data_IF_197693751796
#
_entry.id   IF_197693751796
#
_cell.length_a   1.000
_cell.length_b   1.000
_cell.length_c   1.000
_cell.angle_alpha   90.00
_cell.angle_beta   90.00
_cell.angle_gamma   90.00
#
_symmetry.space_group_name_H-M   'P 1'
#
loop_
_entity.id
_entity.type
_entity.pdbx_description
1 polymer ?
#
# COMPACT_ATOMS: atom_id res chain seq x y z
N UNK A 1 -21.90 12.24 28.90
CA UNK A 1 -21.12 12.93 27.46
C UNK A 1 -22.04 12.28 26.22
N UNK A 2 -23.14 12.93 25.41
CA UNK A 2 -23.56 12.16 24.26
C UNK A 2 -22.47 12.85 23.10
N UNK A 3 -21.95 12.22 22.64
CA UNK A 3 -20.86 12.52 21.90
C UNK A 3 -21.04 13.52 20.65
N UNK A 4 -22.81 12.80 19.85
CA UNK A 4 -23.07 13.43 18.43
C UNK A 4 -24.52 13.83 18.93
N UNK A 5 -25.40 14.93 18.67
CA UNK A 5 -26.05 15.76 18.46
C UNK A 5 -27.35 14.66 17.58
N UNK A 6 -28.03 13.82 17.98
CA UNK A 6 -28.98 12.70 16.50
C UNK A 6 -30.01 13.06 16.58
N UNK A 7 -30.32 13.13 15.27
CA UNK A 7 -31.62 13.35 14.83
C UNK A 7 -31.80 11.85 13.66
N UNK A 8 -32.89 10.75 14.24
CA UNK A 8 -32.86 10.04 13.55
C UNK A 8 -33.36 10.01 12.27
N UNK A 9 -32.94 9.67 10.78
CA UNK A 9 -31.98 8.45 11.08
C UNK A 9 -30.95 7.95 10.77
N UNK A 10 -29.88 9.04 11.36
CA UNK A 10 -28.48 8.96 11.42
C UNK A 10 -27.46 8.08 11.58
N UNK A 11 -27.70 7.43 12.69
CA UNK A 11 -27.09 6.25 13.03
C UNK A 11 -26.46 4.96 11.71
N UNK A 12 -27.78 4.46 10.70
CA UNK A 12 -27.77 4.22 9.56
C UNK A 12 -26.60 4.96 8.84
N UNK A 13 -27.26 5.81 8.46
CA UNK A 13 -26.12 6.42 7.57
C UNK A 13 -24.71 6.59 7.81
N UNK A 14 -24.49 7.00 9.27
CA UNK A 14 -22.99 6.56 9.42
C UNK A 14 -22.26 5.49 9.15
N UNK A 15 -23.16 4.67 10.13
CA UNK A 15 -22.86 3.12 9.98
C UNK A 15 -22.72 2.55 7.95
N UNK A 16 -23.59 2.85 7.27
CA UNK A 16 -23.46 2.81 5.65
C UNK A 16 -22.39 3.44 5.37
N UNK A 17 -22.25 4.73 5.71
CA UNK A 17 -20.95 5.45 5.23
C UNK A 17 -19.85 4.99 5.32
N UNK A 18 -19.35 4.61 6.75
CA UNK A 18 -18.34 3.35 6.86
C UNK A 18 -18.07 2.37 6.01
N UNK A 19 -18.90 1.84 6.09
CA UNK A 19 -18.86 0.36 5.64
C UNK A 19 -18.47 0.66 4.27
N UNK A 20 -18.83 1.68 3.41
CA UNK A 20 -18.27 2.34 1.87
C UNK A 20 -17.05 2.88 1.90
N UNK A 21 -16.18 3.36 3.00
CA UNK A 21 -15.02 3.80 2.77
C UNK A 21 -13.90 2.30 2.39
N UNK A 22 -13.36 3.05 1.34
CA UNK A 22 -11.81 2.08 0.83
C UNK A 22 -11.01 1.65 2.16
N UNK A 23 -10.99 0.17 1.83
CA UNK A 23 -9.94 -0.83 2.74
C UNK A 23 -9.22 -1.71 2.66
N UNK A 24 -7.91 -1.35 2.62
CA UNK A 24 -6.88 -1.77 2.05
C UNK A 24 -5.98 -2.90 2.59
N UNK A 25 -5.49 -3.60 1.79
CA UNK A 25 -4.31 -4.75 2.62
C UNK A 25 -3.37 -4.74 1.25
N UNK A 26 -1.93 -5.00 2.00
CA UNK A 26 -1.27 -5.35 1.35
C UNK A 26 -0.20 -6.74 1.45
N UNK A 27 0.25 -6.77 0.20
CA UNK A 27 0.93 -8.20 0.29
C UNK A 27 2.09 -8.54 -0.64
N UNK A 28 3.39 -8.55 -0.28
CA UNK A 28 4.41 -8.99 -0.78
C UNK A 28 5.51 -9.99 -1.14
N UNK A 29 5.46 -10.91 -2.21
CA UNK A 29 6.12 -11.94 -2.79
C UNK A 29 7.30 -11.56 -3.03
N UNK A 30 8.82 -12.19 -2.57
CA UNK A 30 9.63 -12.39 -3.08
C UNK A 30 9.79 -13.33 -4.48
N UNK A 31 10.19 -12.96 -5.55
CA UNK A 31 10.20 -14.21 -6.35
C UNK A 31 12.00 -14.60 -6.69
N UNK A 32 12.27 -15.69 -7.03
CA UNK A 32 13.01 -16.34 -6.58
C UNK A 32 14.69 -15.92 -7.66
N UNK A 33 13.98 -14.91 -8.24
CA UNK A 33 15.39 -14.02 -9.14
C UNK A 33 15.64 -12.89 -8.36
N UNK A 34 16.99 -13.09 -7.32
CA UNK A 34 17.49 -12.33 -6.90
C UNK A 34 18.81 -12.63 -6.58
N UNK A 35 19.50 -11.15 -6.81
CA UNK A 35 20.84 -11.05 -6.79
C UNK A 35 21.75 -10.51 -5.72
N UNK A 36 23.17 -9.73 -5.57
CA UNK A 36 23.55 -9.15 -4.70
C UNK A 36 23.20 -8.09 -4.48
N UNK A 37 23.00 -7.39 -5.66
CA UNK A 37 22.56 -6.13 -5.90
C UNK A 37 20.79 -5.95 -5.99
N UNK A 38 20.23 -6.43 -6.37
CA UNK A 38 19.05 -6.78 -6.72
C UNK A 38 17.79 -7.86 -6.63
N UNK A 39 16.80 -7.35 -6.02
CA UNK A 39 15.27 -8.45 -5.90
C UNK A 39 14.45 -7.81 -7.04
N UNK A 40 13.76 -9.33 -6.94
CA UNK A 40 12.39 -9.27 -7.94
C UNK A 40 11.57 -9.18 -6.98
N UNK A 41 10.08 -8.50 -7.15
CA UNK A 41 9.33 -8.55 -5.68
C UNK A 41 7.99 -8.19 -6.47
N UNK A 42 6.89 -8.96 -6.26
CA UNK A 42 5.00 -8.88 -6.40
C UNK A 42 4.66 -8.63 -5.43
N UNK A 43 3.90 -7.12 -5.56
CA UNK A 43 3.64 -6.28 -4.72
C UNK A 43 1.89 -6.57 -5.29
N UNK A 44 0.74 -6.76 -3.85
CA UNK A 44 -0.43 -6.83 -4.09
C UNK A 44 -1.21 -5.73 -3.51
N UNK A 45 -2.08 -5.22 -4.00
CA UNK A 45 -2.94 -4.36 -2.89
C UNK A 45 -4.26 -4.73 -3.54
N UNK A 46 -4.89 -5.17 -2.46
CA UNK A 46 -6.45 -5.59 -2.31
C UNK A 46 -7.42 -4.61 -1.41
N UNK A 47 -8.56 -4.26 -2.14
CA UNK A 47 -9.61 -3.48 -1.66
C UNK A 47 -10.64 -4.79 -1.29
N UNK A 48 -10.68 -4.75 0.22
CA UNK A 48 -11.39 -6.31 0.51
C UNK A 48 -12.66 -6.14 0.55
N UNK A 49 -13.45 -5.04 0.62
CA UNK A 49 -14.43 -4.06 0.23
C UNK A 49 -15.10 -3.60 -1.24
N UNK A 50 -14.38 -4.18 -2.19
CA UNK A 50 -14.55 -3.68 -3.29
C UNK A 50 -16.00 -3.90 -4.11
N UNK A 51 -16.72 -4.98 -3.07
CA UNK A 51 -17.87 -4.93 -3.91
C UNK A 51 -18.78 -3.73 -3.54
N UNK A 52 -19.37 -3.57 -1.91
CA UNK A 52 -19.79 -2.97 -0.92
C UNK A 52 -19.66 -1.48 -1.59
N UNK A 53 -18.15 -1.12 -1.57
CA UNK A 53 -17.60 -0.12 -2.43
C UNK A 53 -18.36 0.18 -4.01
N UNK A 54 -18.63 -0.74 -4.33
CA UNK A 54 -18.84 -0.60 -5.95
C UNK A 54 -20.78 -0.10 -6.20
N UNK A 55 -21.12 -1.09 -4.94
CA UNK A 55 -22.85 -0.99 -5.16
C UNK A 55 -23.00 0.54 -4.29
N UNK A 56 -22.36 1.03 -3.71
CA UNK A 56 -22.79 2.25 -2.69
C UNK A 56 -23.25 3.36 -3.59
N UNK A 57 -23.21 3.33 -5.17
CA UNK A 57 -23.21 4.45 -6.03
C UNK A 57 -22.56 5.35 -5.44
N UNK A 58 -21.77 5.71 -4.39
CA UNK A 58 -20.62 6.89 -4.05
C UNK A 58 -20.01 6.25 -5.41
N UNK A 59 -19.55 5.19 -5.72
CA UNK A 59 -18.31 5.24 -6.90
C UNK A 59 -18.09 6.21 -7.99
N UNK A 60 -18.91 7.28 -8.27
CA UNK A 60 -19.07 8.57 -9.06
C UNK A 60 -17.74 9.05 -8.87
N UNK A 61 -16.61 8.36 -9.48
CA UNK A 61 -15.34 8.41 -10.02
C UNK A 61 -14.29 8.62 -9.36
N UNK A 62 -13.22 8.76 -9.60
CA UNK A 62 -12.05 9.21 -8.93
C UNK A 62 -11.48 9.42 -7.16
N UNK A 63 -12.05 8.23 -6.54
CA UNK A 63 -10.92 7.81 -5.25
C UNK A 63 -9.78 7.32 -6.21
N UNK A 64 -8.71 8.01 -5.47
CA UNK A 64 -7.27 7.24 -6.14
C UNK A 64 -6.65 7.07 -4.52
N UNK A 65 -5.89 6.00 -4.62
CA UNK A 65 -4.45 5.90 -3.94
C UNK A 65 -3.32 5.83 -4.30
N UNK A 66 -2.39 6.00 -3.63
CA UNK A 66 -1.09 5.99 -3.78
C UNK A 66 -0.11 4.84 -3.48
N UNK A 67 0.36 3.81 -4.35
CA UNK A 67 0.96 3.15 -3.96
C UNK A 67 2.49 3.35 -3.97
N UNK A 68 3.32 3.72 -2.73
CA UNK A 68 4.38 4.30 -2.75
C UNK A 68 5.87 2.81 -2.13
N UNK A 69 6.86 2.49 -2.84
CA UNK A 69 7.77 1.99 -2.03
C UNK A 69 9.00 2.47 -2.29
N UNK A 70 9.53 3.24 -0.57
CA UNK A 70 10.78 3.66 -0.79
C UNK A 70 11.57 2.60 0.27
N UNK A 71 12.84 2.82 -0.13
CA UNK A 71 14.61 1.85 0.13
C UNK A 71 14.27 2.65 1.79
N UNK A 72 15.52 2.02 2.36
CA UNK A 72 16.60 2.56 3.65
C UNK A 72 17.14 4.26 3.48
N UNK A 73 17.49 4.47 2.46
CA UNK A 73 18.39 5.73 1.88
C UNK A 73 16.99 6.46 1.21
N UNK A 74 16.10 6.87 1.05
CA UNK A 74 15.37 7.29 1.39
C UNK A 74 14.87 7.70 -0.06
N UNK A 75 14.98 6.89 -0.75
CA UNK A 75 15.08 6.91 -2.28
C UNK A 75 13.19 6.31 -2.50
N UNK A 76 12.71 6.62 -3.85
CA UNK A 76 11.71 6.21 -4.25
C UNK A 76 11.97 4.51 -5.13
N UNK A 77 11.81 3.71 -4.62
CA UNK A 77 12.13 2.84 -6.18
C UNK A 77 10.68 2.56 -6.47
N UNK A 78 9.88 2.59 -6.56
CA UNK A 78 8.24 2.57 -6.93
C UNK A 78 7.63 3.62 -6.33
N UNK A 79 7.00 3.86 -7.80
CA UNK A 79 5.36 4.76 -7.40
C UNK A 79 3.97 4.44 -8.06
N UNK A 80 3.14 4.35 -7.70
CA UNK A 80 1.80 3.72 -8.90
C UNK A 80 0.59 4.67 -8.32
N UNK A 81 -0.02 5.40 -9.04
CA UNK A 81 -1.49 5.79 -8.61
C UNK A 81 -2.48 4.78 -9.29
N UNK A 82 -2.88 4.20 -8.61
CA UNK A 82 -4.38 3.44 -8.04
C UNK A 82 -5.78 3.88 -8.40
N UNK A 83 -6.55 3.99 -9.76
CA UNK A 83 -8.32 4.56 -9.03
C UNK A 83 -8.59 3.33 -8.56
N UNK A 84 -10.00 3.62 -7.58
CA UNK A 84 -10.91 2.19 -7.24
C UNK A 84 -11.01 1.34 -8.19
N UNK A 85 -11.38 1.93 -9.47
CA UNK A 85 -11.62 1.33 -10.71
C UNK A 85 -10.72 0.08 -10.95
N UNK A 86 -9.68 -0.30 -10.64
CA UNK A 86 -8.63 -1.18 -10.72
C UNK A 86 -8.94 -2.48 -9.91
N UNK A 87 -9.79 -2.11 -8.93
CA UNK A 87 -10.07 -2.88 -7.85
C UNK A 87 -11.35 -3.69 -8.22
N UNK A 88 -12.45 -3.34 -9.02
CA UNK A 88 -13.58 -3.39 -9.29
C UNK A 88 -13.85 -4.92 -9.94
N UNK A 89 -12.72 -5.43 -10.54
CA UNK A 89 -12.92 -7.03 -11.18
C UNK A 89 -13.09 -7.93 -10.22
N UNK A 90 -11.54 -7.57 -9.64
CA UNK A 90 -11.04 -8.96 -8.74
C UNK A 90 -10.92 -8.76 -7.53
N UNK A 91 -11.27 -7.42 -7.02
CA UNK A 91 -10.91 -6.72 -5.70
C UNK A 91 -8.97 -6.44 -5.71
N UNK A 92 -7.99 -7.02 -6.49
CA UNK A 92 -6.90 -7.39 -6.24
C UNK A 92 -6.09 -6.43 -7.56
N UNK A 93 -4.97 -5.40 -7.02
CA UNK A 93 -3.77 -5.34 -8.13
C UNK A 93 -2.79 -5.65 -7.78
N UNK A 94 -2.08 -6.04 -8.57
CA UNK A 94 -0.79 -6.69 -8.81
C UNK A 94 0.33 -6.18 -9.63
N UNK A 95 1.66 -6.19 -9.10
CA UNK A 95 2.60 -5.58 -9.65
C UNK A 95 4.26 -6.37 -9.51
N UNK A 96 4.32 -6.83 -10.58
CA UNK A 96 6.52 -6.96 -10.40
C UNK A 96 7.17 -5.91 -10.70
N UNK A 97 8.32 -5.84 -9.51
CA UNK A 97 8.88 -5.01 -9.60
C UNK A 97 10.39 -5.22 -9.08
N UNK A 98 11.43 -4.60 -9.64
CA UNK A 98 12.67 -5.24 -9.28
C UNK A 98 13.35 -3.87 -8.18
N UNK A 99 13.59 -4.50 -7.24
CA UNK A 99 14.42 -3.21 -6.51
C UNK A 99 15.45 -3.48 -5.90
N UNK A 100 16.32 -2.34 -5.88
CA UNK A 100 17.73 -2.55 -5.65
C UNK A 100 18.41 -2.44 -4.12
N UNK A 101 19.08 -2.87 -3.87
CA UNK A 101 19.79 -3.32 -2.50
C UNK A 101 20.19 -1.62 -2.30
N UNK A 102 19.34 -1.26 -1.05
CA UNK A 102 20.17 0.26 -0.21
C UNK A 102 21.48 0.18 0.98
N UNK A 103 21.87 0.94 0.75
CA UNK A 103 23.33 1.40 1.34
C UNK A 103 23.15 0.53 3.17
N UNK A 104 21.85 1.56 3.20
CA UNK A 104 21.49 1.97 4.98
C UNK A 104 21.25 0.39 5.25
N UNK A 105 20.38 -0.06 4.80
CA UNK A 105 19.73 -1.32 5.30
C UNK A 105 18.96 -1.62 3.68
N UNK A 106 18.37 -3.70 3.72
CA UNK A 106 17.71 -3.66 2.91
C UNK A 106 16.21 -3.53 2.69
N UNK A 107 15.74 -3.19 4.43
CA UNK A 107 13.99 -2.64 4.61
C UNK A 107 13.83 -1.88 3.54
N UNK A 108 12.56 -2.11 3.27
CA UNK A 108 11.53 -0.97 2.28
C UNK A 108 10.08 -1.15 3.17
N UNK A 109 10.00 0.46 2.96
CA UNK A 109 8.87 0.96 3.48
C UNK A 109 7.81 1.34 2.64
N UNK A 110 6.62 0.31 2.11
CA UNK A 110 5.56 0.44 1.81
C UNK A 110 4.04 1.04 1.96
N UNK A 111 3.66 2.06 1.42
CA UNK A 111 3.13 3.02 1.81
C UNK A 111 1.43 2.90 0.56
N UNK A 112 0.43 2.49 1.13
CA UNK A 112 -0.75 3.02 0.64
C UNK A 112 -1.31 3.78 1.12
N UNK A 113 -1.53 5.00 0.18
CA UNK A 113 -2.22 6.64 0.63
C UNK A 113 -3.11 6.57 -0.19
N UNK A 114 -4.38 7.18 0.91
CA UNK A 114 -5.31 7.64 0.11
C UNK A 114 -5.23 9.39 -0.59
N UNK A 115 -5.86 9.76 -1.47
CA UNK A 115 -5.49 10.81 -2.19
C UNK A 115 -6.62 11.61 -1.63
N UNK A 116 -7.97 11.26 -0.96
CA UNK A 116 -9.56 11.96 -0.86
C UNK A 116 -9.54 12.21 0.62
N UNK A 117 -9.11 10.96 1.36
CA UNK A 117 -10.14 10.13 2.53
C UNK A 117 -8.51 10.20 3.66
N UNK A 118 -8.65 10.88 4.69
CA UNK A 118 -7.93 10.78 5.76
C UNK A 118 -8.06 9.47 7.10
N UNK A 119 -7.14 9.18 7.10
CA UNK A 119 -6.95 8.13 8.32
C UNK A 119 -7.50 6.59 7.71
N UNK A 120 -7.36 6.09 6.50
CA UNK A 120 -7.10 4.96 5.23
C UNK A 120 -5.93 4.48 5.17
N UNK A 121 -5.15 5.40 5.52
CA UNK A 121 -3.20 5.10 4.82
C UNK A 121 -3.04 3.61 5.67
N UNK A 122 -2.40 2.93 4.76
CA UNK A 122 -1.61 1.80 5.33
C UNK A 122 -0.22 2.08 5.23
N UNK A 123 0.79 1.27 6.30
CA UNK A 123 1.96 1.33 6.33
C UNK A 123 2.60 -0.38 6.53
N UNK A 124 3.22 -0.74 5.80
CA UNK A 124 4.50 -1.86 5.84
C UNK A 124 5.79 -1.76 5.82
N UNK A 125 6.34 -2.95 6.03
CA UNK A 125 7.48 -2.98 5.72
C UNK A 125 7.99 -4.64 5.54
N UNK A 126 9.15 -4.19 4.49
CA UNK A 126 9.42 -5.77 3.78
C UNK A 126 11.01 -5.63 3.70
N UNK A 127 11.26 -6.72 4.41
CA UNK A 127 13.09 -6.64 3.82
C UNK A 127 13.57 -8.10 2.46
N UNK A 128 13.83 -7.57 1.58
CA UNK A 128 13.65 -8.74 0.56
C UNK A 128 15.48 -9.36 0.98
N UNK A 129 15.08 -10.11 0.41
CA UNK A 129 17.10 -11.21 0.55
C UNK A 129 17.34 -10.91 -0.95
N UNK A 130 18.65 -10.95 -0.10
CA UNK A 130 19.88 -10.73 -1.25
C UNK A 130 21.01 -11.52 -1.20
N UNK A 131 21.26 -11.77 -2.07
CA UNK A 131 23.15 -12.56 -2.14
C UNK A 131 24.31 -12.20 -1.62
N UNK A 132 24.97 -12.59 -0.89
CA UNK A 132 25.69 -12.15 -0.29
C UNK A 132 25.79 -11.43 0.98
N UNK A 133 26.63 -10.61 1.83
CA UNK A 133 26.73 -10.16 3.08
C UNK A 133 26.24 -8.38 2.66
N UNK A 134 25.44 -7.98 3.18
CA UNK A 134 25.56 -6.50 3.07
C UNK A 134 26.66 -5.55 3.91
N UNK A 135 26.85 -4.89 2.52
CA UNK A 135 28.41 -4.29 2.98
C UNK A 135 28.49 -2.74 3.64
N UNK A 136 28.01 -2.89 4.54
CA UNK A 136 27.74 -1.82 5.39
C UNK A 136 29.27 -0.70 4.87
N UNK A 137 29.10 0.03 3.92
CA UNK A 137 30.47 1.68 3.41
C UNK A 137 30.62 2.21 4.32
N UNK A 138 30.21 2.61 5.62
CA UNK A 138 30.38 3.39 6.99
C UNK A 138 31.20 2.23 7.78
N UNK A 139 31.60 1.27 7.52
CA UNK A 139 32.69 0.84 8.16
C UNK A 139 33.85 -0.03 7.50
N UNK A 140 34.68 0.81 6.24
CA UNK A 140 35.90 0.60 6.25
C UNK A 140 36.83 1.44 7.30
N UNK A 141 38.07 0.66 7.64
CA UNK A 141 38.89 1.38 8.46
C UNK A 141 40.22 1.92 7.81
N UNK A 142 39.62 3.09 8.16
CA UNK A 142 41.21 4.42 7.47
C UNK A 142 42.34 3.68 7.74
#
# INVERSE_FOLDING_TARGET
MEILNRHPPFGNQVKEAVASLPKYEVDIEQKSNYGVSKAELVISVTMVNYIKRQDSGKSTGFHYCILLVADADNQIVHKQRLSDAVFFAIGTWSKKIEVKRAYSSSELTINVISQDLVGLDLQKTFTPYYNGPHIDYYKRPT
#
